data_IF_457182416878
#
_entry.id   IF_457182416878
#
_cell.length_a   1.000
_cell.length_b   1.000
_cell.length_c   1.000
_cell.angle_alpha   90.00
_cell.angle_beta   90.00
_cell.angle_gamma   90.00
#
_symmetry.space_group_name_H-M   'P 1'
#
loop_
_entity.id
_entity.type
_entity.pdbx_description
1 polymer ?
#
# COMPACT_ATOMS: atom_id res chain seq x y z
N UNK A 1 -4.65 22.80 -6.60
CA UNK A 1 -5.28 22.48 -5.10
C UNK A 1 -5.16 23.54 -3.98
N UNK A 2 -5.93 23.70 -2.73
CA UNK A 2 -6.05 24.51 -1.84
C UNK A 2 -5.38 23.67 -0.93
N UNK A 3 -4.55 24.61 0.09
CA UNK A 3 -3.89 23.99 1.10
C UNK A 3 -4.62 23.02 1.90
N UNK A 4 -5.68 23.35 2.05
CA UNK A 4 -6.23 21.87 3.25
C UNK A 4 -6.48 20.73 2.28
N UNK A 5 -7.03 20.73 1.12
CA UNK A 5 -6.93 19.52 0.25
C UNK A 5 -5.49 19.37 0.15
N UNK A 6 -4.18 19.72 -0.20
CA UNK A 6 -3.59 19.44 0.00
C UNK A 6 -2.30 18.20 1.54
N UNK A 7 -3.07 19.17 2.56
CA UNK A 7 -3.18 18.55 3.84
C UNK A 7 -3.65 17.21 3.85
N UNK A 8 -4.78 16.77 3.51
CA UNK A 8 -5.88 16.09 3.54
C UNK A 8 -5.58 14.74 2.70
N UNK A 9 -5.26 14.89 1.67
CA UNK A 9 -4.19 14.30 0.55
C UNK A 9 -3.08 13.62 0.98
N UNK A 10 -1.77 14.39 1.79
CA UNK A 10 -1.17 13.86 2.13
C UNK A 10 -1.08 12.93 3.71
N UNK A 11 -1.97 13.33 4.41
CA UNK A 11 -2.28 12.72 5.51
C UNK A 11 -3.02 11.01 4.77
N UNK A 12 -3.82 11.11 4.05
CA UNK A 12 -4.14 9.76 3.23
C UNK A 12 -3.10 8.65 3.12
N UNK A 13 -2.06 9.48 2.40
CA UNK A 13 -0.71 8.96 1.51
C UNK A 13 -0.24 8.84 3.07
N UNK A 14 -0.07 9.18 4.38
CA UNK A 14 0.79 8.48 5.39
C UNK A 14 0.22 7.43 6.16
N UNK A 15 -1.46 7.40 6.30
CA UNK A 15 -2.06 6.45 6.13
C UNK A 15 -1.86 5.00 5.67
N UNK A 16 -2.11 5.39 4.07
CA UNK A 16 -2.01 4.48 3.43
C UNK A 16 -0.80 4.00 3.55
N UNK A 17 0.57 4.35 4.24
CA UNK A 17 1.61 3.90 4.03
C UNK A 17 1.70 3.08 4.98
N UNK A 18 1.38 3.36 6.20
CA UNK A 18 1.22 2.46 7.31
C UNK A 18 -0.07 1.69 7.48
N UNK A 19 -0.85 1.37 6.89
CA UNK A 19 -1.92 -0.08 6.28
C UNK A 19 -0.96 -0.53 5.75
N UNK A 20 -0.88 -0.56 4.36
CA UNK A 20 0.45 -0.89 3.48
C UNK A 20 1.47 -1.17 3.81
N UNK A 21 2.13 -1.08 4.63
CA UNK A 21 3.60 -1.48 5.54
C UNK A 21 2.86 -3.24 6.63
N UNK A 22 2.13 -2.91 7.27
CA UNK A 22 1.58 -3.55 8.16
C UNK A 22 0.89 -4.75 7.51
N UNK A 23 0.47 -4.58 6.06
CA UNK A 23 -0.71 -5.64 5.52
C UNK A 23 0.47 -6.24 4.49
N UNK A 24 1.50 -5.73 4.09
CA UNK A 24 2.95 -6.14 3.56
C UNK A 24 3.71 -7.33 4.28
N UNK A 25 3.74 -6.94 6.05
CA UNK A 25 4.76 -7.76 6.68
C UNK A 25 4.03 -8.75 6.74
N UNK A 26 2.40 -8.75 6.79
CA UNK A 26 1.47 -10.05 7.17
C UNK A 26 1.74 -11.04 5.67
N UNK A 27 1.86 -10.20 4.58
CA UNK A 27 1.66 -11.38 3.66
C UNK A 27 3.33 -11.87 3.73
N UNK A 28 4.52 -10.66 3.60
CA UNK A 28 5.55 -11.77 4.05
C UNK A 28 5.65 -13.16 5.16
N UNK A 29 5.18 -12.81 6.06
CA UNK A 29 4.78 -13.58 7.35
C UNK A 29 4.66 -14.77 6.86
N UNK A 30 3.08 -14.85 5.86
CA UNK A 30 3.20 -16.21 5.16
C UNK A 30 3.53 -16.87 4.39
N UNK A 31 4.33 -15.74 3.22
CA UNK A 31 5.28 -16.68 2.39
C UNK A 31 6.68 -16.88 3.20
N UNK A 32 6.99 -16.49 4.38
CA UNK A 32 8.32 -17.02 5.19
C UNK A 32 7.90 -18.52 5.90
N UNK A 33 6.85 -18.23 6.69
CA UNK A 33 6.51 -19.23 7.79
C UNK A 33 5.92 -20.25 7.63
N UNK A 34 4.71 -20.06 6.01
CA UNK A 34 3.48 -20.58 6.14
C UNK A 34 2.37 -20.53 7.50
N UNK A 35 2.26 -19.18 8.29
CA UNK A 35 1.63 -18.65 9.07
C UNK A 35 0.49 -18.84 8.81
N UNK A 36 -0.63 -19.65 9.16
CA UNK A 36 -2.10 -19.47 8.86
C UNK A 36 -2.35 -18.12 10.22
N UNK A 37 -2.11 -17.44 9.75
CA UNK A 37 -2.71 -15.82 10.83
C UNK A 37 -3.91 -15.91 10.69
N UNK A 38 -5.01 -15.38 11.32
CA UNK A 38 -6.22 -15.75 11.12
C UNK A 38 -6.37 -14.97 10.01
N UNK A 39 -7.17 -15.51 9.13
CA UNK A 39 -7.86 -14.78 7.94
C UNK A 39 -8.43 -13.95 8.11
N UNK A 40 -9.14 -13.33 9.26
CA UNK A 40 -9.81 -12.54 9.93
C UNK A 40 -8.85 -11.34 10.14
N UNK A 41 -7.70 -11.23 10.29
CA UNK A 41 -6.54 -10.54 10.18
C UNK A 41 -5.95 -10.02 8.81
N UNK A 42 -6.09 -10.44 7.72
CA UNK A 42 -5.51 -10.59 6.25
C UNK A 42 -6.83 -9.82 5.92
N UNK A 43 -8.23 -9.94 5.69
CA UNK A 43 -9.72 -9.92 5.53
C UNK A 43 -9.80 -8.27 5.85
N UNK A 44 -9.52 -7.95 7.35
CA UNK A 44 -9.10 -6.58 7.90
C UNK A 44 -8.09 -5.83 7.62
N UNK A 45 -6.77 -6.08 7.23
CA UNK A 45 -6.32 -5.72 6.31
C UNK A 45 -6.09 -4.80 4.94
N UNK A 46 -6.64 -6.10 4.19
CA UNK A 46 -7.10 -6.10 3.15
C UNK A 46 -8.58 -4.80 2.94
N UNK A 47 -9.20 -5.13 3.26
CA UNK A 47 -10.33 -4.14 4.02
C UNK A 47 -10.02 -2.65 4.21
N UNK A 48 -9.19 -2.39 5.09
CA UNK A 48 -8.53 -0.75 5.47
C UNK A 48 -8.24 -0.14 4.65
N UNK A 49 -7.18 -1.24 3.71
CA UNK A 49 -6.26 -0.75 2.56
C UNK A 49 -6.90 -0.26 1.46
N UNK A 50 -8.29 -0.95 0.92
CA UNK A 50 -9.18 -0.61 0.38
C UNK A 50 -10.15 0.10 0.02
N UNK A 51 -10.30 0.42 1.66
CA UNK A 51 -11.35 1.37 2.20
C UNK A 51 -9.94 2.84 1.71
N UNK A 52 -8.82 2.97 2.21
CA UNK A 52 -8.25 4.08 2.15
C UNK A 52 -7.76 4.23 0.64
N UNK A 53 -7.17 3.62 0.09
CA UNK A 53 -7.01 3.84 -1.54
C UNK A 53 -8.16 4.20 -2.17
N UNK A 54 -9.76 4.08 -1.73
CA UNK A 54 -10.99 4.77 -2.52
C UNK A 54 -11.05 5.77 -1.86
N UNK A 55 -10.86 6.13 -0.97
CA UNK A 55 -10.66 7.48 0.24
C UNK A 55 -9.77 8.62 -0.62
N UNK A 56 -8.44 7.79 -1.22
CA UNK A 56 -7.29 8.55 -1.47
C UNK A 56 -7.72 8.64 -2.87
N UNK A 57 -8.06 7.83 -3.41
CA UNK A 57 -8.54 8.56 -4.72
C UNK A 57 -9.87 9.09 -5.26
N UNK A 58 -10.17 8.83 -4.50
CA UNK A 58 -11.57 10.02 -4.59
C UNK A 58 -11.33 11.28 -4.49
N UNK A 59 -10.55 11.66 -3.40
CA UNK A 59 -10.16 13.14 -3.07
C UNK A 59 -9.32 13.48 -4.19
N UNK A 60 -8.19 12.60 -4.61
CA UNK A 60 -7.58 13.01 -5.62
C UNK A 60 -7.96 13.18 -7.21
N UNK A 61 -9.05 12.67 -7.05
CA UNK A 61 -9.45 13.22 -8.60
C UNK A 61 -10.74 14.63 -8.19
N UNK A 62 -10.69 14.25 -7.21
CA UNK A 62 -11.80 15.71 -7.09
C UNK A 62 -10.95 17.42 -6.56
N UNK A 63 -9.44 17.28 -6.77
CA UNK A 63 -8.65 18.35 -6.21
C UNK A 63 -8.34 18.70 -8.07
N UNK A 64 -8.82 19.84 -7.67
CA UNK A 64 -7.76 21.28 -8.97
C UNK A 64 -6.99 20.88 -9.08
N UNK A 65 -6.03 20.65 -10.19
CA UNK A 65 -5.15 20.46 -10.68
C UNK A 65 -4.15 22.40 -10.94
N UNK A 66 -3.31 22.47 -9.83
CA UNK A 66 -2.51 23.64 -10.29
C UNK A 66 -0.87 23.22 -10.99
N UNK A 67 -0.35 24.15 -11.34
CA UNK A 67 0.72 23.16 -12.09
C UNK A 67 2.23 22.93 -10.79
N UNK A 68 1.52 23.31 -9.58
CA UNK A 68 2.62 23.17 -8.31
C UNK A 68 2.38 22.20 -7.41
N UNK A 69 1.16 21.00 -7.81
CA UNK A 69 0.44 19.82 -7.50
C UNK A 69 0.78 18.78 -8.08
N UNK A 70 1.45 18.61 -9.34
CA UNK A 70 1.51 17.67 -10.21
C UNK A 70 2.19 16.27 -9.16
N UNK A 71 3.31 16.65 -8.68
CA UNK A 71 3.83 15.74 -7.88
C UNK A 71 3.11 15.22 -6.66
N UNK A 72 2.49 15.55 -6.40
CA UNK A 72 1.30 15.05 -4.91
C UNK A 72 0.34 14.23 -5.58
N UNK A 73 -0.14 14.83 -6.39
CA UNK A 73 -1.22 14.10 -7.39
C UNK A 73 -0.62 12.70 -8.23
N UNK A 74 0.77 13.01 -8.72
CA UNK A 74 1.73 11.44 -8.93
C UNK A 74 1.78 10.64 -7.97
N UNK A 75 2.10 10.74 -6.77
CA UNK A 75 2.48 10.63 -5.80
C UNK A 75 1.25 9.48 -5.20
N UNK A 76 0.22 10.33 -5.12
CA UNK A 76 -1.32 9.99 -5.16
C UNK A 76 -1.68 8.15 -6.04
N UNK A 77 -0.86 8.61 -6.98
CA UNK A 77 -1.68 7.92 -8.45
C UNK A 77 -0.86 6.67 -7.68
N UNK A 78 0.75 7.07 -7.57
CA UNK A 78 1.62 5.55 -7.35
C UNK A 78 1.40 4.67 -5.91
N UNK A 79 0.86 5.76 -4.84
CA UNK A 79 0.69 4.86 -4.08
C UNK A 79 -0.81 3.84 -3.82
N UNK A 80 -1.49 4.89 -5.19
CA UNK A 80 -3.01 3.44 -5.33
C UNK A 80 -2.76 2.71 -6.03
N UNK A 81 -1.94 2.49 -6.77
CA UNK A 81 -1.43 1.47 -7.61
C UNK A 81 -0.68 0.23 -7.00
N UNK A 82 0.46 1.05 -6.00
CA UNK A 82 1.10 -0.03 -5.45
C UNK A 82 -0.03 -0.79 -4.06
N UNK A 83 -0.80 -0.07 -3.68
CA UNK A 83 -2.01 -0.69 -2.99
C UNK A 83 -2.80 -1.87 -3.88
N UNK A 84 -3.15 -1.32 -4.30
CA UNK A 84 -3.44 -2.57 -5.03
C UNK A 84 -3.37 -3.72 -5.82
N UNK A 85 -1.30 -3.52 -6.40
CA UNK A 85 -0.93 -4.58 -6.44
C UNK A 85 -0.65 -5.45 -5.12
N UNK A 86 -0.73 -5.11 -3.97
CA UNK A 86 -0.92 -5.40 -2.74
C UNK A 86 -1.91 -6.36 -2.06
N UNK A 87 -3.09 -5.94 -2.65
CA UNK A 87 -4.27 -6.64 -2.37
C UNK A 87 -4.54 -7.60 -3.46
N UNK A 88 -3.75 -8.06 -4.66
CA UNK A 88 -3.92 -8.59 -5.65
C UNK A 88 -3.16 -9.75 -4.91
N UNK A 89 -1.81 -9.18 -4.29
CA UNK A 89 -1.23 -10.69 -3.39
C UNK A 89 -1.62 -11.22 -2.34
N UNK A 90 -2.40 -10.58 -1.98
CA UNK A 90 -3.74 -10.82 -0.65
C UNK A 90 -3.97 -12.17 -1.18
N UNK A 91 -5.36 -11.34 -2.07
CA UNK A 91 -6.14 -12.38 -3.08
C UNK A 91 -5.87 -13.89 -3.35
N UNK A 92 -4.40 -13.80 -4.05
CA UNK A 92 -3.85 -14.97 -4.31
C UNK A 92 -3.53 -15.73 -2.56
N UNK A 93 -2.96 -15.50 -1.95
CA UNK A 93 -2.97 -15.68 -0.15
C UNK A 93 -4.51 -16.61 -0.37
N UNK A 94 -5.36 -15.62 0.00
CA UNK A 94 -6.88 -16.15 -0.04
C UNK A 94 -7.59 -17.21 -0.54
N UNK A 95 -6.65 -17.68 -1.57
CA UNK A 95 -7.02 -19.06 -2.53
C UNK A 95 -6.77 -20.25 -2.04
N UNK A 96 -5.53 -20.25 -1.02
CA UNK A 96 -5.23 -21.37 -0.80
C UNK A 96 -4.76 -21.74 0.64
N UNK A 97 -6.01 -21.88 1.37
CA UNK A 97 -6.22 -22.65 2.66
C UNK A 97 -5.94 -23.61 2.41
N UNK A 98 -4.82 -24.26 3.39
CA UNK A 98 -3.89 -25.15 3.83
C UNK A 98 -3.07 -25.49 2.49
N UNK A 99 -2.87 -25.08 1.73
CA UNK A 99 -1.33 -25.14 1.05
C UNK A 99 -0.41 -24.25 1.48
N UNK A 100 -0.65 -23.61 2.28
CA UNK A 100 0.41 -22.37 2.66
C UNK A 100 2.21 -23.19 3.36
N UNK A 101 1.65 -24.24 4.36
CA UNK A 101 2.81 -25.38 4.84
C UNK A 101 3.55 -25.70 3.38
N UNK A 102 3.38 -26.31 2.30
CA UNK A 102 3.64 -27.36 1.58
C UNK A 102 3.74 -25.92 0.46
N UNK A 103 3.22 -24.82 0.43
CA UNK A 103 3.74 -23.63 -0.60
C UNK A 103 5.21 -23.07 0.06
N UNK A 104 6.16 -23.48 1.51
CA UNK A 104 6.74 -22.26 2.22
C UNK A 104 8.48 -23.48 1.02
N UNK A 105 8.28 -24.67 0.48
CA UNK A 105 9.64 -25.23 -0.10
C UNK A 105 9.58 -24.82 -1.41
N UNK A 106 8.51 -24.46 -2.85
CA UNK A 106 8.76 -24.15 -3.61
C UNK A 106 9.64 -22.53 -3.97
N UNK A 107 10.35 -23.03 -5.08
CA UNK A 107 11.02 -21.81 -5.53
C UNK A 107 10.31 -20.35 -5.69
N UNK A 108 8.86 -20.47 -6.52
CA UNK A 108 7.95 -19.66 -6.21
C UNK A 108 7.75 -18.64 -5.13
N UNK A 109 8.12 -19.10 -4.11
CA UNK A 109 7.33 -18.13 -3.11
C UNK A 109 8.73 -17.48 -2.52
N UNK A 110 9.84 -17.56 -2.77
CA UNK A 110 10.91 -16.77 -2.80
C UNK A 110 10.65 -15.53 -3.73
N UNK A 111 10.23 -15.97 -4.78
CA UNK A 111 9.79 -14.80 -5.60
C UNK A 111 8.45 -13.55 -5.33
N UNK A 112 7.50 -14.57 -4.75
CA UNK A 112 6.59 -13.56 -4.16
C UNK A 112 6.85 -13.11 -2.96
N UNK A 113 8.08 -13.27 -1.74
CA UNK A 113 8.26 -12.74 -1.36
C UNK A 113 8.53 -11.36 -1.51
N UNK A 114 10.19 -11.73 -2.30
CA UNK A 114 10.69 -10.55 -2.75
C UNK A 114 9.96 -9.47 -3.80
N UNK A 115 8.95 -9.61 -4.14
CA UNK A 115 8.04 -9.08 -4.60
C UNK A 115 7.44 -7.75 -3.87
N UNK A 116 6.89 -8.88 -2.60
CA UNK A 116 6.02 -8.05 -1.66
C UNK A 116 7.11 -6.93 -0.80
N UNK A 117 8.66 -7.44 -0.81
CA UNK A 117 9.59 -6.70 -0.11
C UNK A 117 9.47 -5.51 -1.22
N UNK A 118 9.34 -5.99 -3.00
CA UNK A 118 9.54 -4.50 -3.54
C UNK A 118 8.53 -3.70 -3.52
N UNK A 119 7.62 -4.26 -3.24
CA UNK A 119 6.03 -3.29 -3.17
C UNK A 119 6.34 -2.18 -2.31
N UNK A 120 6.55 -2.94 -1.05
CA UNK A 120 7.09 -2.17 0.78
C UNK A 120 7.83 -1.12 0.28
N UNK A 121 9.10 -1.14 -0.33
CA UNK A 121 10.30 -0.69 -0.63
C UNK A 121 9.61 0.53 -1.80
N UNK A 122 8.99 0.56 -2.36
CA UNK A 122 8.12 1.41 -3.16
C UNK A 122 7.46 2.02 -2.75
N UNK A 123 6.22 1.64 -1.72
CA UNK A 123 5.38 2.62 -1.23
C UNK A 123 6.37 3.65 -0.02
N UNK A 124 7.35 3.28 0.59
CA UNK A 124 8.28 3.86 1.47
C UNK A 124 9.04 5.38 0.43
N UNK A 125 9.42 5.21 -0.72
CA UNK A 125 10.00 5.74 -1.50
C UNK A 125 8.79 7.08 -2.17
N UNK A 126 7.62 6.44 -1.91
CA UNK A 126 6.61 7.82 -1.99
C UNK A 126 6.20 8.55 -1.09
N UNK A 127 6.04 7.72 0.14
CA UNK A 127 5.94 8.48 1.75
C UNK A 127 7.14 9.29 1.72
N UNK A 128 8.31 8.65 1.54
CA UNK A 128 9.74 9.95 1.62
C UNK A 128 9.71 10.95 0.71
N UNK A 129 9.02 10.97 -0.73
CA UNK A 129 8.72 11.92 -2.07
C UNK A 129 7.78 12.81 -0.94
N UNK A 130 6.78 12.47 -0.17
CA UNK A 130 6.17 13.46 0.04
C UNK A 130 6.26 13.68 0.93
N UNK A 131 6.99 13.79 2.04
CA UNK A 131 7.55 14.14 3.07
C UNK A 131 8.78 15.38 2.62
N UNK A 132 9.21 14.97 1.68
CA UNK A 132 10.56 15.93 1.13
C UNK A 132 9.31 16.98 0.23
N UNK A 133 8.71 16.78 -0.40
CA UNK A 133 8.46 17.52 -1.63
C UNK A 133 6.96 18.39 -0.62
N UNK A 134 5.97 17.93 0.43
CA UNK A 134 5.01 18.51 1.09
C UNK A 134 5.23 19.50 2.11
N UNK A 135 6.01 19.13 2.83
CA UNK A 135 6.70 19.87 4.19
C UNK A 135 7.86 20.68 3.99
N UNK A 136 8.79 20.86 2.74
CA UNK A 136 9.64 21.60 2.14
C UNK A 136 8.54 23.30 1.94
N UNK A 137 7.49 22.47 0.69
CA UNK A 137 6.78 23.84 0.42
C UNK A 137 5.54 24.15 1.23
N UNK A 138 5.15 23.69 2.52
CA UNK A 138 4.64 24.52 3.73
C UNK A 138 5.05 25.25 4.29
N UNK A 139 6.48 25.45 4.55
CA UNK A 139 7.25 26.55 5.61
C UNK A 139 7.25 27.45 4.57
#
# INVERSE_FOLDING_TARGET
MDPVTAIGLSLNVIELGKIFWKTAEFCIACYKDGTERPFGEIKAAAHDLKEVTTKLQTTSKSATLLPSNVDLQEICRHCCFLAKELDDEIEKLRITPGTLKALVKAPKIYFKRKHVEELKRKMDEQVIALHTNVLVHLR
#
